data_IF_325871920985
#
_entry.id   IF_325871920985
#
_cell.length_a   1.000
_cell.length_b   1.000
_cell.length_c   1.000
_cell.angle_alpha   90.00
_cell.angle_beta   90.00
_cell.angle_gamma   90.00
#
_symmetry.space_group_name_H-M   'P 1'
#
loop_
_entity.id
_entity.type
_entity.pdbx_description
1 polymer ?
#
# COMPACT_ATOMS: atom_id res chain seq x y z
N UNK A 1 3.53 11.60 1.45
CA UNK A 1 2.40 10.38 0.58
C UNK A 1 1.24 10.81 1.70
N UNK A 2 0.39 11.12 1.45
CA UNK A 2 -0.51 10.70 2.56
C UNK A 2 -1.37 9.33 2.32
N UNK A 3 -1.78 8.30 3.52
CA UNK A 3 -2.43 7.48 4.09
C UNK A 3 -3.61 6.81 3.57
N UNK A 4 -4.31 8.58 3.03
CA UNK A 4 -5.57 8.26 2.80
C UNK A 4 -5.50 7.72 0.99
N UNK A 5 -4.31 7.67 0.54
CA UNK A 5 -4.18 7.44 -1.00
C UNK A 5 -4.55 6.36 -1.21
N UNK A 6 -4.30 5.09 0.22
CA UNK A 6 -4.33 3.56 0.16
C UNK A 6 -5.52 3.02 0.02
N UNK A 7 -6.52 3.70 0.71
CA UNK A 7 -7.91 3.29 1.15
C UNK A 7 -8.65 4.21 -0.08
N UNK A 8 -8.47 4.58 -1.40
CA UNK A 8 -9.27 5.20 -1.97
C UNK A 8 -9.69 4.07 -3.06
N UNK A 9 -10.98 3.81 -2.96
CA UNK A 9 -11.80 3.18 -3.82
C UNK A 9 -12.35 1.65 -2.53
N UNK A 10 -11.93 1.37 -1.44
CA UNK A 10 -11.79 0.46 -0.84
C UNK A 10 -12.57 0.61 0.63
N UNK A 11 -12.94 1.73 1.16
CA UNK A 11 -13.26 2.22 2.53
C UNK A 11 -12.68 1.77 3.19
N UNK A 12 -11.71 1.63 3.61
CA UNK A 12 -9.93 1.04 4.47
C UNK A 12 -9.92 3.08 5.03
N UNK A 13 -9.56 3.04 6.24
CA UNK A 13 -9.34 4.23 6.77
C UNK A 13 -7.66 3.47 7.72
N UNK A 14 -6.81 4.21 7.13
CA UNK A 14 -5.15 3.81 7.96
C UNK A 14 -4.87 4.97 8.93
N UNK A 15 -3.83 5.08 10.06
CA UNK A 15 -3.61 5.85 11.00
C UNK A 15 -2.17 5.83 11.13
N UNK A 16 -1.44 4.53 10.91
CA UNK A 16 -0.05 4.56 10.98
C UNK A 16 0.99 3.73 9.47
N UNK A 17 1.95 3.94 9.46
CA UNK A 17 3.05 3.03 8.72
C UNK A 17 4.17 2.78 9.55
N UNK A 18 4.30 1.24 9.13
CA UNK A 18 5.79 0.85 9.29
C UNK A 18 7.24 1.30 8.08
N UNK A 19 7.66 2.28 8.23
CA UNK A 19 8.45 2.40 7.88
C UNK A 19 9.85 1.32 7.97
N UNK A 20 9.74 0.67 7.03
CA UNK A 20 10.72 -0.33 7.14
C UNK A 20 12.48 0.00 6.50
N UNK A 21 13.86 0.29 6.89
CA UNK A 21 14.68 0.32 6.13
C UNK A 21 15.84 -0.75 5.18
N UNK A 22 14.77 -2.03 5.17
CA UNK A 22 15.57 -3.04 4.79
C UNK A 22 14.21 -3.35 3.80
N UNK A 23 13.08 -2.34 3.52
CA UNK A 23 12.40 -2.64 2.27
C UNK A 23 13.48 -1.35 0.72
N UNK A 24 13.46 -2.35 0.16
CA UNK A 24 14.09 -2.37 -0.98
C UNK A 24 13.06 -0.99 -2.07
N UNK A 25 11.93 -1.39 -1.69
CA UNK A 25 10.65 -0.44 -2.71
C UNK A 25 9.73 0.15 -1.97
N UNK A 26 10.18 1.01 -0.85
CA UNK A 26 9.05 1.65 0.00
C UNK A 26 8.05 2.39 -0.65
N UNK A 27 8.06 2.85 -1.94
CA UNK A 27 7.12 3.36 -2.57
C UNK A 27 5.94 2.50 -2.92
N UNK A 28 6.19 1.13 -3.62
CA UNK A 28 5.74 -0.10 -3.95
C UNK A 28 5.35 -0.21 -3.02
N UNK A 29 5.80 -0.97 -1.88
CA UNK A 29 5.37 -2.05 -0.75
C UNK A 29 5.26 -0.94 0.49
N UNK A 30 4.35 -0.63 0.76
CA UNK A 30 3.88 0.00 2.17
C UNK A 30 2.97 -0.89 2.72
N UNK A 31 3.60 -0.84 4.14
CA UNK A 31 2.95 -1.58 5.75
C UNK A 31 2.05 -0.62 6.20
N UNK A 32 0.80 -0.84 6.43
CA UNK A 32 -0.10 0.67 6.84
C UNK A 32 -1.06 -0.14 7.91
N UNK A 33 -1.33 0.51 9.02
CA UNK A 33 -1.99 -0.36 9.59
C UNK A 33 -3.88 0.19 9.62
N UNK A 34 -4.11 -0.61 9.42
CA UNK A 34 -6.10 -0.43 8.79
C UNK A 34 -6.86 -0.09 10.51
N UNK A 35 -7.08 0.53 10.56
CA UNK A 35 -8.00 1.14 11.84
C UNK A 35 -9.29 1.05 11.68
N UNK A 36 -9.75 1.23 10.64
CA UNK A 36 -11.40 0.89 9.56
C UNK A 36 -11.42 0.42 8.71
N UNK A 37 -12.46 -0.17 8.40
CA UNK A 37 -12.88 -0.97 7.06
C UNK A 37 -13.90 -1.30 6.94
N UNK A 38 -15.00 -0.69 5.84
CA UNK A 38 -16.25 -0.27 5.36
C UNK A 38 -16.95 -0.01 7.01
N UNK A 39 -16.13 1.10 7.54
CA UNK A 39 -17.01 1.77 8.75
C UNK A 39 -17.23 0.63 10.06
N UNK A 40 -16.29 -0.45 9.75
CA UNK A 40 -16.21 -1.27 11.44
C UNK A 40 -14.47 -0.81 11.78
N UNK A 41 -14.63 -1.13 12.94
CA UNK A 41 -13.10 -0.66 13.59
C UNK A 41 -12.20 -2.19 13.66
N UNK A 42 -11.26 -1.73 12.78
CA UNK A 42 -10.04 -2.92 12.63
C UNK A 42 -8.63 -2.59 13.59
N UNK A 43 -8.27 -4.09 13.79
CA UNK A 43 -6.55 -3.53 14.38
C UNK A 43 -5.63 -4.74 13.30
N UNK A 44 -5.60 -4.48 12.42
CA UNK A 44 -4.80 -5.44 11.20
C UNK A 44 -4.11 -4.31 10.74
N UNK A 45 -3.11 -4.92 10.40
CA UNK A 45 -1.69 -4.47 9.36
C UNK A 45 -1.75 -4.74 8.00
N UNK A 46 -1.49 -4.03 6.67
CA UNK A 46 -1.67 -4.16 5.36
C UNK A 46 -0.33 -3.95 5.06
N UNK A 47 -0.09 -5.09 4.10
CA UNK A 47 0.90 -5.07 2.65
C UNK A 47 0.52 -4.28 2.01
N UNK A 48 0.61 -3.35 1.11
CA UNK A 48 -0.18 -3.09 0.24
C UNK A 48 1.19 -3.34 -0.78
N UNK A 49 0.97 -3.75 -1.88
CA UNK A 49 2.04 -3.71 -3.31
C UNK A 49 1.18 -3.03 -4.42
N UNK A 50 1.92 -2.07 -4.71
CA UNK A 50 1.24 -0.86 -5.67
C UNK A 50 2.16 -0.81 -7.03
N UNK A 51 1.69 -0.82 -8.20
CA UNK A 51 2.43 -0.35 -9.26
C UNK A 51 2.07 0.47 -9.77
N UNK A 52 3.33 1.44 -10.17
CA UNK A 52 3.37 2.56 -11.00
C UNK A 52 3.69 2.58 -12.01
N UNK A 53 2.60 3.12 -13.41
CA UNK A 53 2.53 3.09 -14.70
C UNK A 53 4.09 3.84 -14.59
N UNK A 54 5.00 3.12 -15.81
CA UNK A 54 6.41 3.91 -16.58
C UNK A 54 5.59 4.21 -17.57
N UNK A 55 7.12 4.63 -18.53
CA UNK A 55 7.00 5.38 -19.82
C UNK A 55 6.14 3.96 -21.00
N UNK A 56 6.77 3.11 -20.66
CA UNK A 56 6.40 2.08 -21.62
C UNK A 56 4.98 1.69 -21.72
N UNK A 57 4.81 1.51 -20.38
CA UNK A 57 3.03 1.37 -20.42
C UNK A 57 2.15 2.44 -20.68
N UNK A 58 2.86 3.65 -20.37
CA UNK A 58 1.82 4.62 -21.20
C UNK A 58 2.26 4.74 -22.78
N UNK A 59 3.19 4.70 -23.19
CA UNK A 59 3.38 4.23 -24.59
C UNK A 59 2.51 3.32 -25.27
N UNK A 60 2.27 1.79 -24.61
CA UNK A 60 1.81 0.89 -24.76
C UNK A 60 0.24 1.08 -24.67
N UNK A 61 -0.45 2.16 -24.00
CA UNK A 61 -1.59 2.90 -24.35
C UNK A 61 -2.34 1.79 -22.52
N UNK A 62 -1.44 0.82 -22.07
CA UNK A 62 -1.91 0.29 -20.45
C UNK A 62 -2.02 1.25 -19.52
N UNK A 63 -1.43 2.62 -19.58
CA UNK A 63 -1.80 3.95 -18.79
C UNK A 63 -2.07 5.06 -19.14
N UNK A 64 -2.80 5.79 -18.54
CA UNK A 64 -3.03 7.46 -19.46
C UNK A 64 -1.85 8.66 -18.94
N UNK A 65 -0.98 7.94 -17.87
CA UNK A 65 0.10 8.70 -17.38
C UNK A 65 0.83 7.91 -16.98
N UNK A 66 2.35 8.65 -16.81
CA UNK A 66 3.20 8.22 -15.71
C UNK A 66 3.15 8.48 -14.02
N UNK A 67 3.47 7.43 -13.55
CA UNK A 67 2.80 7.07 -12.08
C UNK A 67 1.47 7.08 -11.87
N UNK A 68 0.95 6.33 -12.65
CA UNK A 68 -0.42 6.33 -12.48
C UNK A 68 -0.80 4.71 -11.39
N UNK A 69 -1.39 4.65 -10.80
CA UNK A 69 -1.70 3.69 -10.38
C UNK A 69 -2.85 2.90 -10.61
N UNK A 70 -1.49 1.28 -11.59
CA UNK A 70 -2.85 0.45 -12.96
C UNK A 70 -2.84 -0.60 -11.99
N UNK A 71 -2.39 -1.32 -10.79
CA UNK A 71 -2.78 -2.37 -10.00
C UNK A 71 -1.82 -1.96 -8.89
N UNK A 72 -3.18 -2.33 -7.47
CA UNK A 72 -3.03 -2.40 -6.26
C UNK A 72 -3.47 -3.70 -5.24
N UNK A 73 -2.42 -4.17 -4.92
CA UNK A 73 -3.05 -5.09 -4.08
C UNK A 73 -2.66 -5.18 -2.28
N UNK A 74 -3.66 -6.09 -1.38
CA UNK A 74 -3.49 -5.86 -0.27
C UNK A 74 -3.56 -7.26 0.54
N UNK A 75 -2.80 -7.31 1.48
CA UNK A 75 -2.82 -8.36 2.29
C UNK A 75 -2.56 -8.17 3.59
N UNK A 76 -3.58 -8.64 4.25
CA UNK A 76 -3.21 -8.43 6.33
C UNK A 76 -1.75 -9.52 6.52
N UNK A 77 -1.05 -8.85 7.21
CA UNK A 77 0.09 -9.09 7.80
C UNK A 77 0.16 -9.46 9.13
N UNK A 78 1.07 -9.93 10.20
CA UNK A 78 1.18 -9.79 11.38
C UNK A 78 2.93 -9.07 11.08
N UNK A 79 3.85 -9.24 10.53
CA UNK A 79 5.16 -9.11 10.44
C UNK A 79 5.29 -8.62 9.61
N UNK A 80 6.46 -7.87 9.71
CA UNK A 80 6.78 -6.84 8.63
C UNK A 80 8.05 -8.26 7.91
N UNK A 81 7.56 -8.30 6.76
CA UNK A 81 8.16 -9.02 5.63
C UNK A 81 9.80 -8.61 4.85
N UNK A 82 10.30 -7.97 5.82
CA UNK A 82 11.71 -6.95 5.21
C UNK A 82 12.38 -7.29 6.20
N UNK A 83 11.92 -6.94 7.29
CA UNK A 83 12.82 -6.67 8.28
C UNK A 83 12.59 -8.07 9.67
N UNK A 84 11.54 -8.43 9.49
CA UNK A 84 11.06 -10.01 10.39
C UNK A 84 10.25 -9.31 11.68
N UNK A 85 10.54 -7.84 12.27
CA UNK A 85 9.53 -7.43 13.45
C UNK A 85 8.09 -7.53 13.15
N UNK A 86 7.91 -8.03 14.57
CA UNK A 86 6.17 -7.83 14.83
C UNK A 86 5.65 -6.34 14.98
N UNK A 87 4.56 -6.43 13.88
CA UNK A 87 4.13 -5.42 14.06
C UNK A 87 2.71 -5.19 15.08
N UNK A 88 2.94 -3.87 16.05
CA UNK A 88 2.25 -3.37 17.38
C UNK A 88 1.26 -2.31 17.06
#
# INVERSE_FOLDING_TARGET
MELSELGDGGGATYDKEHLCDKNDFPKNDRIAHCCELEGEEQDVWHLHNIHYAVEEEVNMGEAEFVGEITYHTVISINYCPFCGETLD
#
